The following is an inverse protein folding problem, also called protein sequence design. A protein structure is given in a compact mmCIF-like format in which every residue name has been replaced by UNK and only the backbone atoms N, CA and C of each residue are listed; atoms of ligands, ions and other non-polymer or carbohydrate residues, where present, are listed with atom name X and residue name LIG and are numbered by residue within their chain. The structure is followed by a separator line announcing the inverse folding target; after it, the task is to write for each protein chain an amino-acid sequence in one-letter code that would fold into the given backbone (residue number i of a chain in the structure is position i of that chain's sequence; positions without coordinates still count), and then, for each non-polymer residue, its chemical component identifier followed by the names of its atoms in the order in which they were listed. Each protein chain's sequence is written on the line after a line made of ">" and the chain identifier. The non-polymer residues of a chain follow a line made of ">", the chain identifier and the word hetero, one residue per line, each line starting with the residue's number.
data_IF_330669164728
#
_entry.id   IF_330669164728
#
_cell.length_a   1.000
_cell.length_b   1.000
_cell.length_c   1.000
_cell.angle_alpha   90.00
_cell.angle_beta   90.00
_cell.angle_gamma   90.00
#
_symmetry.space_group_name_H-M   'P 1'
#
loop_
_entity.id
_entity.type
_entity.pdbx_description
1 polymer ?
#
# COMPACT_ATOMS: atom_id res chain seq x y z
N UNK A 1 -16.00 -68.79 -17.45
CA UNK A 1 -15.15 -67.48 -16.74
C UNK A 1 -15.77 -65.96 -17.09
N UNK A 2 -15.93 -65.89 -15.54
CA UNK A 2 -16.57 -64.59 -15.67
C UNK A 2 -16.19 -63.72 -14.61
N UNK A 3 -15.32 -62.70 -15.80
CA UNK A 3 -14.81 -61.40 -15.32
C UNK A 3 -15.70 -60.15 -14.41
N UNK A 4 -15.16 -60.15 -13.36
CA UNK A 4 -15.51 -59.19 -12.21
C UNK A 4 -14.91 -58.12 -12.46
N UNK A 5 -15.39 -57.14 -12.89
CA UNK A 5 -14.67 -55.69 -12.81
C UNK A 5 -15.26 -55.25 -11.77
N UNK A 6 -14.06 -55.03 -10.89
CA UNK A 6 -14.14 -54.18 -9.24
C UNK A 6 -13.84 -52.50 -9.77
N UNK A 7 -14.71 -51.86 -10.09
CA UNK A 7 -14.31 -50.44 -10.40
C UNK A 7 -14.20 -49.62 -8.21
N UNK A 8 -13.12 -49.22 -7.90
CA UNK A 8 -12.52 -48.52 -6.90
C UNK A 8 -12.75 -47.40 -7.13
N UNK A 9 -14.07 -47.02 -6.58
CA UNK A 9 -14.27 -45.61 -6.90
C UNK A 9 -13.69 -44.88 -5.40
N UNK A 10 -12.64 -43.88 -5.95
CA UNK A 10 -11.71 -42.79 -5.05
C UNK A 10 -12.59 -41.68 -5.15
N UNK A 11 -12.98 -41.63 -4.04
CA UNK A 11 -14.06 -40.59 -2.99
C UNK A 11 -12.41 -39.34 -3.06
N UNK A 12 -12.41 -38.37 -4.11
CA UNK A 12 -11.32 -37.26 -3.52
C UNK A 12 -12.30 -36.17 -2.68
N UNK A 13 -11.97 -36.52 -1.53
CA UNK A 13 -12.70 -35.30 -0.58
C UNK A 13 -11.56 -34.29 -0.49
N UNK A 14 -11.99 -33.46 -1.15
CA UNK A 14 -11.95 -32.05 -1.13
C UNK A 14 -11.74 -31.13 0.04
N UNK A 15 -10.59 -31.83 0.73
CA UNK A 15 -10.34 -30.82 1.97
C UNK A 15 -9.95 -29.05 1.46
N UNK A 16 -10.95 -28.54 2.26
CA UNK A 16 -11.30 -27.34 2.01
C UNK A 16 -10.22 -26.38 3.24
N UNK A 17 -8.83 -26.14 2.68
CA UNK A 17 -8.09 -25.46 3.70
C UNK A 17 -8.47 -24.31 4.38
N UNK A 18 -9.54 -24.13 5.49
CA UNK A 18 -9.41 -22.72 5.59
C UNK A 18 -8.48 -22.14 6.50
N UNK A 19 -7.72 -20.96 5.83
CA UNK A 19 -6.61 -20.71 6.49
C UNK A 19 -7.53 -19.24 7.70
N UNK A 20 -7.19 -19.97 8.72
CA UNK A 20 -7.69 -19.00 10.16
C UNK A 20 -7.24 -17.61 9.52
N UNK A 21 -7.79 -16.71 10.35
CA UNK A 21 -7.76 -15.64 10.79
C UNK A 21 -6.39 -14.66 11.23
N UNK A 22 -5.93 -14.17 10.32
CA UNK A 22 -4.63 -13.35 11.12
C UNK A 22 -5.28 -11.93 11.69
N UNK A 23 -5.00 -12.10 12.65
CA UNK A 23 -5.14 -10.48 13.39
C UNK A 23 -3.94 -9.84 13.74
N UNK A 24 -3.40 -8.97 13.48
CA UNK A 24 -2.77 -7.99 13.11
C UNK A 24 -3.07 -6.47 14.84
N UNK A 25 -2.06 -6.50 15.44
CA UNK A 25 -2.41 -5.10 16.27
C UNK A 25 -1.33 -4.40 16.27
N UNK A 26 -1.69 -2.95 15.94
CA UNK A 26 -0.42 -1.69 16.38
C UNK A 26 0.39 -1.92 17.66
N UNK A 27 1.22 -1.47 17.81
CA UNK A 27 2.16 -0.68 18.89
C UNK A 27 1.43 -0.20 19.86
N UNK A 28 1.47 0.50 21.11
CA UNK A 28 1.11 1.36 21.58
C UNK A 28 1.15 2.87 21.74
N UNK A 29 2.72 3.06 20.47
CA UNK A 29 2.45 4.00 20.53
C UNK A 29 2.52 4.96 18.90
N UNK A 30 2.58 5.84 18.51
CA UNK A 30 2.71 5.84 17.00
C UNK A 30 3.84 5.59 16.19
N UNK A 31 3.31 4.66 15.20
CA UNK A 31 4.36 4.44 14.03
C UNK A 31 4.73 5.71 13.18
N UNK A 32 5.55 5.79 12.85
CA UNK A 32 6.43 6.84 11.85
C UNK A 32 6.05 5.90 10.25
N UNK A 33 5.36 6.72 9.27
CA UNK A 33 5.27 6.93 8.13
C UNK A 33 6.04 7.60 7.11
N UNK A 34 7.01 6.68 6.34
CA UNK A 34 8.05 7.52 5.58
C UNK A 34 7.39 7.05 4.27
N UNK A 35 7.16 8.43 3.19
CA UNK A 35 6.74 8.06 1.71
C UNK A 35 7.74 8.48 1.13
N UNK A 36 8.16 7.28 0.48
CA UNK A 36 9.25 8.05 -1.23
C UNK A 36 7.99 7.92 -2.17
N UNK A 37 8.32 9.00 -2.92
CA UNK A 37 7.51 9.29 -4.24
C UNK A 37 8.84 9.38 -5.66
N UNK A 38 8.55 8.38 -6.38
CA UNK A 38 9.55 7.49 -7.20
C UNK A 38 9.50 7.59 -8.53
N UNK A 39 9.97 7.33 -9.30
CA UNK A 39 9.87 6.82 -10.79
C UNK A 39 10.89 6.10 -11.23
N UNK A 40 10.87 4.91 -12.33
CA UNK A 40 11.68 4.38 -13.09
C UNK A 40 12.30 5.26 -13.84
N UNK A 41 11.21 6.51 -14.66
CA UNK A 41 12.03 7.13 -15.55
C UNK A 41 12.68 8.01 -15.14
N UNK A 42 13.00 8.45 -13.55
CA UNK A 42 13.81 9.56 -13.19
C UNK A 42 15.28 9.18 -12.98
N UNK A 43 16.47 10.05 -13.54
CA UNK A 43 17.42 9.70 -12.69
C UNK A 43 18.15 9.39 -11.70
N UNK A 44 17.66 10.68 -10.68
CA UNK A 44 18.03 10.87 -9.33
C UNK A 44 17.60 10.21 -8.61
N UNK A 45 16.38 9.18 -9.41
CA UNK A 45 15.49 8.29 -8.17
C UNK A 45 16.00 7.21 -7.71
N UNK A 46 16.96 6.38 -8.28
CA UNK A 46 17.57 5.08 -7.62
C UNK A 46 17.95 5.31 -6.63
N UNK A 47 19.31 5.86 -6.28
CA UNK A 47 19.72 5.99 -4.55
C UNK A 47 19.27 6.18 -3.59
N UNK A 48 17.96 7.11 -3.91
CA UNK A 48 16.59 7.34 -2.96
C UNK A 48 15.89 5.88 -2.84
N UNK A 49 15.68 4.65 -3.62
CA UNK A 49 15.08 3.54 -3.56
C UNK A 49 15.87 2.77 -2.84
N UNK A 50 17.39 2.87 -3.51
CA UNK A 50 18.13 1.34 -2.85
C UNK A 50 18.55 2.34 -1.19
N UNK A 51 18.25 3.49 -0.93
CA UNK A 51 18.47 3.97 0.21
C UNK A 51 16.83 3.14 0.83
N UNK A 52 15.67 3.34 0.37
CA UNK A 52 14.76 2.61 0.97
C UNK A 52 14.46 1.18 1.75
N UNK A 53 15.07 1.10 0.40
CA UNK A 53 15.36 -0.61 0.31
C UNK A 53 16.43 -0.80 1.76
N UNK A 54 17.25 -0.30 1.95
CA UNK A 54 18.40 -0.92 2.85
C UNK A 54 17.37 -0.67 4.37
N UNK A 55 16.64 -0.14 4.79
CA UNK A 55 15.69 -0.15 5.56
C UNK A 55 14.51 -1.46 6.25
N UNK A 56 14.54 -2.30 5.01
CA UNK A 56 14.09 -3.20 4.84
C UNK A 56 14.60 -4.34 5.89
N UNK A 57 16.30 -4.28 6.67
CA UNK A 57 16.81 -5.28 7.70
C UNK A 57 17.00 -4.25 9.19
N UNK A 58 16.47 -2.79 9.04
CA UNK A 58 16.57 -1.77 10.37
C UNK A 58 15.72 -2.99 11.09
N UNK A 59 16.17 -2.38 12.67
CA UNK A 59 15.64 -2.60 13.32
C UNK A 59 14.41 -1.80 13.97
N UNK A 60 13.33 -2.13 14.08
CA UNK A 60 11.73 -1.84 14.44
C UNK A 60 10.90 -1.05 13.25
N UNK A 61 11.61 -2.09 11.91
CA UNK A 61 10.30 -2.08 10.44
C UNK A 61 9.07 -3.10 11.18
N UNK A 62 8.10 -1.87 10.87
CA UNK A 62 6.83 -2.29 11.02
C UNK A 62 5.92 -2.07 12.26
N UNK A 63 6.96 -2.03 13.65
CA UNK A 63 6.47 -1.66 14.81
C UNK A 63 6.81 0.20 15.21
N UNK A 64 8.07 0.80 14.77
CA UNK A 64 8.79 1.98 14.70
C UNK A 64 8.36 2.72 13.31
N UNK A 65 8.30 1.82 11.96
CA UNK A 65 8.55 2.66 11.49
C UNK A 65 8.12 1.84 10.04
N UNK A 66 7.40 2.50 9.12
CA UNK A 66 6.73 2.01 8.07
C UNK A 66 7.07 2.41 6.34
N UNK A 67 7.98 2.39 5.88
CA UNK A 67 8.27 2.48 4.57
C UNK A 67 6.91 2.83 3.64
N UNK A 68 6.93 3.49 2.20
CA UNK A 68 6.47 3.22 1.17
C UNK A 68 7.10 3.68 0.11
N UNK A 69 7.40 2.91 -1.07
CA UNK A 69 7.45 3.50 -2.20
C UNK A 69 6.13 4.15 -3.51
N UNK A 70 6.04 5.06 -3.56
CA UNK A 70 5.40 5.44 -4.13
C UNK A 70 5.38 6.09 -6.07
N UNK A 71 5.13 5.14 -6.85
CA UNK A 71 6.02 5.66 -8.15
C UNK A 71 4.80 6.63 -8.70
N UNK A 72 5.21 7.47 -9.80
CA UNK A 72 4.58 8.93 -10.05
C UNK A 72 4.80 8.33 -11.10
N UNK A 73 3.37 8.97 -11.91
CA UNK A 73 3.07 8.99 -13.18
C UNK A 73 3.26 9.87 -14.59
N UNK A 74 3.51 11.26 -13.53
CA UNK A 74 4.14 12.14 -14.18
C UNK A 74 5.69 12.46 -15.14
N UNK A 75 6.46 10.98 -14.78
CA UNK A 75 7.86 10.90 -15.67
C UNK A 75 7.28 9.84 -17.43
N UNK A 76 5.96 9.17 -17.49
CA UNK A 76 5.88 7.92 -18.12
C UNK A 76 5.66 9.00 -19.80
N UNK A 77 5.83 10.22 -19.63
CA UNK A 77 6.29 10.69 -20.99
C UNK A 77 7.80 10.81 -22.01
N UNK A 78 8.90 10.42 -20.80
CA UNK A 78 10.30 10.43 -21.54
C UNK A 78 10.44 9.53 -21.81
N UNK A 79 9.78 8.79 -22.36
CA UNK A 79 9.94 6.89 -23.17
C UNK A 79 9.96 5.67 -22.63
N UNK A 80 9.24 6.17 -21.19
CA UNK A 80 9.28 4.89 -20.71
C UNK A 80 8.08 4.69 -19.65
N UNK A 81 7.44 4.13 -19.67
CA UNK A 81 5.65 3.91 -18.71
C UNK A 81 6.28 3.08 -17.63
N UNK A 82 6.48 3.34 -16.36
CA UNK A 82 6.71 2.80 -15.26
C UNK A 82 5.60 1.76 -14.63
N UNK A 83 5.44 0.52 -14.60
CA UNK A 83 4.78 -0.04 -14.45
C UNK A 83 3.75 -0.29 -13.19
N UNK A 84 4.73 0.25 -11.81
CA UNK A 84 4.25 0.75 -10.97
C UNK A 84 3.75 1.78 -10.37
N UNK A 85 3.66 2.68 -11.33
CA UNK A 85 3.31 4.30 -11.90
C UNK A 85 1.78 4.23 -11.37
N UNK A 86 0.89 5.18 -10.88
CA UNK A 86 -0.13 5.55 -10.23
C UNK A 86 -0.23 6.84 -10.19
N UNK A 87 -1.41 7.37 -11.29
CA UNK A 87 -2.43 8.79 -10.96
C UNK A 87 -2.95 9.14 -9.45
N UNK A 88 -3.01 8.48 -8.64
CA UNK A 88 -3.46 8.31 -7.76
C UNK A 88 -2.57 8.89 -6.35
N UNK A 89 -0.78 8.42 -6.69
CA UNK A 89 0.19 8.51 -6.10
C UNK A 89 0.55 9.68 -6.42
N UNK A 90 0.47 10.45 -7.43
CA UNK A 90 0.96 10.87 -8.12
C UNK A 90 -0.19 12.61 -7.26
N UNK A 91 -1.60 12.68 -7.64
CA UNK A 91 -2.49 13.02 -6.98
C UNK A 91 -2.23 13.35 -5.35
N UNK A 92 -1.75 12.11 -4.56
CA UNK A 92 -1.33 12.22 -3.49
C UNK A 92 -0.40 13.45 -2.91
N UNK A 93 0.82 12.64 -3.66
CA UNK A 93 1.60 14.46 -3.53
C UNK A 93 1.57 15.44 -4.10
N UNK A 94 0.83 15.63 -4.96
CA UNK A 94 0.21 17.33 -5.14
C UNK A 94 -0.84 17.79 -3.73
N UNK A 95 -1.72 16.71 -3.21
CA UNK A 95 -2.15 16.92 -2.23
C UNK A 95 -1.38 17.35 -0.75
N UNK A 96 -0.31 17.42 -0.92
CA UNK A 96 0.41 17.42 0.17
C UNK A 96 1.21 18.78 0.03
N UNK A 97 1.17 19.15 -1.43
CA UNK A 97 1.79 20.59 -1.83
C UNK A 97 0.72 21.43 -1.51
N UNK A 98 -0.67 21.16 -2.26
CA UNK A 98 -1.68 22.00 -1.76
C UNK A 98 -2.13 22.45 -0.81
N UNK A 99 -2.12 21.38 0.26
CA UNK A 99 -2.21 21.27 1.65
C UNK A 99 -1.11 22.25 2.74
N UNK A 100 -0.01 22.60 1.55
CA UNK A 100 1.31 23.29 2.00
C UNK A 100 1.88 22.32 3.62
N UNK A 101 1.88 21.13 3.56
CA UNK A 101 2.69 20.17 3.97
C UNK A 101 3.99 19.53 2.94
N UNK A 102 4.08 20.45 2.07
CA UNK A 102 5.46 20.05 1.08
C UNK A 102 5.77 21.31 0.44
N UNK A 103 6.81 21.45 0.41
CA UNK A 103 7.34 22.68 -0.39
C UNK A 103 6.90 22.67 -1.89
N UNK A 104 7.46 21.24 -2.53
CA UNK A 104 7.00 20.93 -4.05
C UNK A 104 6.53 19.35 -4.38
N UNK A 105 6.25 19.38 -5.42
CA UNK A 105 5.89 18.03 -6.50
C UNK A 105 7.35 17.73 -6.63
N UNK A 106 7.93 17.00 -6.50
CA UNK A 106 9.41 16.09 -7.40
C UNK A 106 9.71 15.01 -7.06
N UNK A 107 10.61 14.18 -7.74
CA UNK A 107 11.21 13.11 -7.48
C UNK A 107 12.73 12.96 -7.47
N UNK A 108 13.37 12.42 -6.84
CA UNK A 108 12.55 11.95 -5.30
C UNK A 108 12.36 12.69 -4.68
N UNK A 109 11.44 12.83 -3.50
CA UNK A 109 10.68 13.57 -2.80
C UNK A 109 10.10 12.70 -1.60
N UNK A 110 10.34 12.81 -0.22
CA UNK A 110 9.81 12.19 1.42
C UNK A 110 9.08 13.16 1.83
N UNK A 111 8.10 12.31 2.43
CA UNK A 111 7.47 12.66 3.56
C UNK A 111 6.96 11.61 4.59
N UNK A 112 7.72 12.38 5.48
CA UNK A 112 7.62 11.92 6.76
C UNK A 112 6.39 12.28 7.92
N UNK A 113 5.61 11.20 8.13
CA UNK A 113 4.28 11.59 8.91
C UNK A 113 3.62 12.67 8.29
N UNK A 114 3.49 12.52 6.87
CA UNK A 114 2.73 13.49 6.29
C UNK A 114 3.23 15.16 6.53
N UNK A 115 4.66 15.36 6.43
CA UNK A 115 5.01 16.46 6.00
C UNK A 115 6.33 16.33 5.33
N UNK A 116 6.62 16.99 4.59
CA UNK A 116 7.75 17.01 3.48
C UNK A 116 9.08 17.35 4.27
N UNK A 117 9.80 16.03 4.31
CA UNK A 117 10.86 15.85 4.65
C UNK A 117 12.41 15.78 3.62
N UNK A 118 13.27 16.71 3.65
CA UNK A 118 14.46 16.90 3.20
C UNK A 118 15.85 16.27 3.49
N UNK A 119 15.70 15.65 4.71
CA UNK A 119 16.85 14.65 4.95
C UNK A 119 17.93 14.14 4.55
N UNK A 120 16.99 13.25 4.06
CA UNK A 120 17.83 12.78 3.10
C UNK A 120 19.13 13.44 2.18
N UNK A 121 18.73 14.48 1.47
CA UNK A 121 19.60 15.55 0.70
C UNK A 121 21.00 15.78 1.56
N UNK A 122 20.84 15.62 2.39
CA UNK A 122 21.72 15.82 3.74
C UNK A 122 22.27 15.18 4.20
N UNK A 123 22.00 13.58 3.79
CA UNK A 123 22.86 12.17 4.34
C UNK A 123 22.52 12.15 5.71
N UNK A 124 21.24 12.73 6.39
CA UNK A 124 20.67 13.07 7.94
C UNK A 124 19.41 11.98 7.54
N UNK A 125 19.70 10.62 8.54
CA UNK A 125 18.21 9.53 8.69
C UNK A 125 17.59 10.48 9.77
N UNK A 126 16.13 10.06 9.25
CA UNK A 126 14.72 10.36 9.87
C UNK A 126 14.99 10.00 11.02
N UNK A 127 14.22 11.02 12.18
CA UNK A 127 14.03 10.58 13.74
C UNK A 127 13.09 9.65 13.24
N UNK A 128 12.90 8.38 14.73
CA UNK A 128 11.92 8.11 14.54
C UNK A 128 11.22 7.76 16.25
N UNK A 129 12.02 8.53 16.98
CA UNK A 129 11.38 8.56 18.41
C UNK A 129 10.11 9.33 17.89
N UNK A 130 8.80 8.78 18.56
CA UNK A 130 7.48 9.30 18.07
C UNK A 130 6.75 8.85 19.42
N UNK A 131 6.87 9.62 20.41
CA UNK A 131 5.70 9.23 21.79
C UNK A 131 4.43 10.06 21.60
N UNK A 132 4.12 10.54 20.39
CA UNK A 132 2.30 11.28 20.21
C UNK A 132 1.39 10.09 20.48
N UNK A 133 0.74 10.31 21.43
CA UNK A 133 -0.49 9.69 21.15
C UNK A 133 -1.34 9.14 20.03
N UNK A 134 -1.08 7.74 19.61
CA UNK A 134 -1.86 7.47 19.47
C UNK A 134 -3.54 6.35 19.67
N UNK A 135 -4.69 6.01 18.71
CA UNK A 135 -5.52 5.21 18.92
C UNK A 135 -4.51 3.90 18.58
N UNK A 136 -5.48 2.68 19.17
CA UNK A 136 -4.82 1.06 18.89
C UNK A 136 -6.14 1.01 17.76
N UNK A 137 -4.86 0.13 16.81
CA UNK A 137 -5.78 -0.34 15.42
C UNK A 137 -5.73 -1.86 15.59
N UNK A 138 -7.22 -2.25 15.38
CA UNK A 138 -6.90 -4.13 15.15
C UNK A 138 -7.10 -4.46 13.87
N UNK A 139 -6.43 -4.95 12.80
CA UNK A 139 -6.90 -5.83 11.50
C UNK A 139 -7.07 -7.16 11.52
N UNK A 140 -8.15 -7.44 11.28
CA UNK A 140 -7.90 -8.84 11.17
C UNK A 140 -8.29 -9.33 9.41
N UNK A 141 -7.49 -10.09 8.76
CA UNK A 141 -7.57 -10.48 8.03
C UNK A 141 -8.20 -12.18 7.94
N UNK A 142 -9.02 -12.08 6.70
CA UNK A 142 -9.73 -13.44 6.48
C UNK A 142 -9.66 -13.50 5.26
N UNK A 143 -9.06 -14.24 4.70
CA UNK A 143 -9.16 -14.91 3.58
C UNK A 143 -8.84 -13.19 2.51
N UNK A 144 -9.96 -13.07 1.47
CA UNK A 144 -9.52 -11.62 0.88
C UNK A 144 -10.32 -10.58 1.75
N UNK A 145 -10.69 -10.61 2.92
CA UNK A 145 -11.47 -9.36 3.58
C UNK A 145 -10.69 -8.80 4.61
N UNK A 146 -10.46 -7.88 4.72
CA UNK A 146 -9.13 -6.93 5.90
C UNK A 146 -10.78 -6.27 6.36
N UNK A 147 -10.81 -6.56 7.87
CA UNK A 147 -11.51 -5.97 9.07
C UNK A 147 -10.68 -4.82 9.90
N UNK A 148 -10.84 -3.66 10.06
CA UNK A 148 -10.44 -3.07 10.31
C UNK A 148 -10.62 -2.00 11.88
N UNK A 149 -10.62 -2.22 13.07
CA UNK A 149 -11.50 -1.30 14.28
C UNK A 149 -10.04 -0.34 14.65
N UNK A 150 -10.77 0.75 15.10
CA UNK A 150 -9.75 1.87 15.96
C UNK A 150 -10.20 2.48 17.08
N UNK A 151 -9.25 2.40 17.97
CA UNK A 151 -9.84 2.61 19.41
C UNK A 151 -9.43 3.52 19.68
N UNK A 152 -9.80 5.04 19.81
CA UNK A 152 -8.87 6.56 19.83
C UNK A 152 -8.55 6.07 21.69
N UNK A 153 -7.07 6.68 21.90
CA UNK A 153 -6.79 6.82 23.41
C UNK A 153 -7.28 8.16 23.54
N UNK A 154 -7.65 8.04 25.15
CA UNK A 154 -8.49 9.41 25.92
C UNK A 154 -7.70 10.93 25.41
N UNK A 155 -5.87 10.83 25.17
CA UNK A 155 -5.98 12.01 24.90
C UNK A 155 -5.73 12.15 23.49
N UNK A 156 -6.03 11.68 22.41
CA UNK A 156 -6.49 12.00 21.26
C UNK A 156 -7.64 12.48 20.87
N UNK A 157 -9.05 11.55 21.86
CA UNK A 157 -10.28 12.01 21.35
C UNK A 157 -10.79 13.69 21.09
N UNK A 158 -10.04 14.53 21.76
CA UNK A 158 -10.76 15.94 21.02
C UNK A 158 -10.11 16.12 20.22
N UNK A 159 -9.32 15.68 19.02
CA UNK A 159 -9.09 15.97 18.01
C UNK A 159 -10.27 15.24 16.99
N UNK A 160 -10.88 14.45 17.29
CA UNK A 160 -11.73 13.32 16.44
C UNK A 160 -13.39 13.47 16.88
N UNK A 161 -13.33 14.54 17.35
CA UNK A 161 -15.15 15.26 17.68
C UNK A 161 -15.58 15.98 16.77
N UNK A 162 -15.10 15.86 15.58
CA UNK A 162 -15.74 16.57 14.44
C UNK A 162 -16.13 16.71 13.25
N UNK A 163 -14.86 15.15 13.11
CA UNK A 163 -14.01 14.46 11.77
C UNK A 163 -14.39 13.75 11.24
N UNK A 164 -14.56 13.15 9.96
CA UNK A 164 -14.82 11.76 9.35
C UNK A 164 -13.18 11.08 9.83
N UNK A 165 -13.24 10.38 10.27
CA UNK A 165 -12.03 9.08 9.94
C UNK A 165 -11.34 8.53 8.44
N UNK A 166 -10.19 8.88 8.26
CA UNK A 166 -9.82 8.33 6.97
C UNK A 166 -8.96 6.97 7.02
N UNK A 167 -9.38 5.47 6.61
CA UNK A 167 -8.53 4.40 7.04
C UNK A 167 -7.67 4.60 5.38
N UNK A 168 -6.52 4.40 5.37
CA UNK A 168 -6.32 4.03 4.12
C UNK A 168 -5.00 2.49 4.56
N UNK A 169 -5.47 1.49 3.37
CA UNK A 169 -4.67 0.33 3.05
C UNK A 169 -3.96 0.03 1.74
N UNK A 170 -2.61 0.09 2.23
CA UNK A 170 -1.60 -0.30 1.28
C UNK A 170 -1.17 -1.08 0.87
N UNK A 171 -1.45 -1.99 -0.28
CA UNK A 171 -0.31 -3.48 -0.52
C UNK A 171 0.95 -3.11 -1.25
N UNK A 172 2.08 -3.27 -0.20
CA UNK A 172 3.28 -3.36 -0.65
C UNK A 172 3.76 -4.82 -1.20
N UNK A 173 4.62 -4.58 -2.29
CA UNK A 173 5.26 -5.35 -3.09
C UNK A 173 7.08 -5.17 -2.52
N UNK A 174 7.56 -6.45 -2.60
CA UNK A 174 9.00 -6.52 -2.26
C UNK A 174 9.83 -7.62 -3.28
N UNK A 175 11.21 -7.34 -3.34
CA UNK A 175 11.88 -8.29 -4.10
C UNK A 175 11.78 -8.01 -5.09
N UNK A 176 11.44 -6.90 -6.07
CA UNK A 176 10.52 -6.71 -7.23
C UNK A 176 11.62 -6.04 -8.05
N UNK A 177 12.47 -6.85 -9.28
CA UNK A 177 13.61 -6.31 -10.36
C UNK A 177 12.62 -5.79 -11.36
N UNK A 178 13.49 -4.85 -12.38
CA UNK A 178 12.84 -4.22 -13.33
C UNK A 178 14.09 -4.14 -14.08
N UNK A 179 13.78 -4.66 -15.16
CA UNK A 179 14.76 -4.04 -16.79
C UNK A 179 14.05 -2.92 -17.00
N UNK A 180 14.82 -1.63 -17.01
CA UNK A 180 14.32 -0.52 -17.83
C UNK A 180 15.09 -0.49 -18.98
N UNK A 181 13.78 -0.27 -20.11
CA UNK A 181 13.92 -0.05 -21.77
C UNK A 181 13.68 1.10 -22.42
N UNK A 182 13.44 1.96 -21.47
CA UNK A 182 13.42 3.49 -21.99
C UNK A 182 13.37 4.50 -20.76
N UNK A 183 13.84 6.11 -20.93
CA UNK A 183 13.82 6.77 -20.07
C UNK A 183 15.12 7.22 -20.13
N UNK A 184 15.36 7.97 -18.58
CA UNK A 184 16.77 8.62 -17.95
C UNK A 184 17.85 7.24 -17.70
N UNK A 185 17.18 6.33 -16.88
CA UNK A 185 17.26 4.89 -16.35
C UNK A 185 17.35 3.96 -17.85
N UNK A 186 17.12 3.76 -18.63
CA UNK A 186 17.21 3.02 -19.96
C UNK A 186 18.54 2.42 -19.81
N UNK A 187 18.42 0.66 -20.10
CA UNK A 187 19.81 -0.41 -19.88
C UNK A 187 19.62 -0.91 -18.50
N UNK A 188 18.98 -0.13 -17.16
CA UNK A 188 19.19 -0.28 -16.03
C UNK A 188 18.61 -1.86 -15.49
N UNK A 189 18.93 -2.63 -14.70
CA UNK A 189 18.20 -3.04 -13.57
C UNK A 189 18.11 -2.61 -12.40
N UNK A 190 16.78 -2.30 -11.75
CA UNK A 190 16.03 -1.40 -10.97
C UNK A 190 15.95 -2.79 -9.92
N UNK A 191 16.45 -2.36 -8.48
CA UNK A 191 15.13 -3.29 -7.48
C UNK A 191 14.94 -2.49 -7.06
N UNK A 192 13.87 -2.42 -6.74
CA UNK A 192 12.23 -2.05 -5.44
C UNK A 192 11.66 -3.15 -4.50
N UNK A 193 11.80 -2.66 -3.06
CA UNK A 193 10.71 -3.02 -2.12
C UNK A 193 10.12 -1.59 -1.86
N UNK A 194 8.93 -1.97 -0.61
CA UNK A 194 7.92 -1.35 0.19
C UNK A 194 7.27 -0.54 -1.44
N UNK A 195 7.15 -1.21 -2.60
CA UNK A 195 6.32 -0.53 -3.50
C UNK A 195 4.87 -0.63 -3.55
N UNK A 196 4.16 0.33 -3.55
CA UNK A 196 2.82 0.57 -3.21
C UNK A 196 2.18 0.47 -4.59
N UNK A 197 1.38 -0.71 -4.41
CA UNK A 197 0.60 -1.64 -5.81
C UNK A 197 -0.66 -0.95 -5.75
N UNK A 198 -1.29 -0.69 -4.45
CA UNK A 198 -2.75 -0.04 -4.45
C UNK A 198 -3.09 0.80 -3.47
N UNK A 199 -3.55 1.66 -3.22
CA UNK A 199 -4.29 2.39 -2.14
C UNK A 199 -5.63 2.60 -2.02
N UNK A 200 -6.13 2.31 -0.78
CA UNK A 200 -7.53 2.25 -0.93
C UNK A 200 -8.40 3.02 0.28
N UNK A 201 -8.83 3.51 0.34
CA UNK A 201 -9.17 4.63 1.03
C UNK A 201 -10.54 4.61 1.23
N UNK A 202 -11.18 4.29 2.51
CA UNK A 202 -12.56 4.32 2.91
C UNK A 202 -12.84 5.70 4.35
N UNK A 203 -13.84 6.26 3.85
CA UNK A 203 -14.09 7.72 4.93
C UNK A 203 -15.14 6.69 6.02
N UNK A 204 -15.14 7.43 7.18
CA UNK A 204 -15.85 6.40 8.25
C UNK A 204 -16.08 7.68 9.30
N UNK A 205 -17.28 8.03 9.91
CA UNK A 205 -18.09 8.92 10.76
C UNK A 205 -18.43 8.18 11.77
N UNK A 206 -17.85 9.05 13.19
CA UNK A 206 -18.57 8.35 14.42
C UNK A 206 -19.74 9.02 14.67
N UNK A 207 -20.36 7.74 14.87
CA UNK A 207 -21.93 8.11 15.77
C UNK A 207 -21.20 7.48 16.75
N UNK A 208 -21.92 8.58 17.58
CA UNK A 208 -21.86 8.36 19.11
C UNK A 208 -21.90 6.69 19.55
N UNK A 209 -20.34 5.91 19.85
CA UNK A 209 -20.57 5.05 20.90
C UNK A 209 -20.57 3.69 20.57
N UNK A 210 -20.61 3.32 18.81
CA UNK A 210 -20.18 2.45 18.44
C UNK A 210 -19.23 1.97 17.31
N UNK A 211 -18.02 1.07 17.98
CA UNK A 211 -17.28 0.76 16.99
C UNK A 211 -18.32 0.60 15.77
N UNK A 212 -18.07 0.63 14.51
CA UNK A 212 -18.36 0.11 13.42
C UNK A 212 -17.10 -0.64 12.81
N UNK A 213 -17.28 -1.92 12.81
CA UNK A 213 -16.62 -3.53 12.10
C UNK A 213 -16.50 -2.48 10.99
N UNK A 214 -15.26 -2.97 10.32
CA UNK A 214 -15.41 -2.06 8.86
C UNK A 214 -14.73 -3.59 7.94
N UNK A 215 -15.72 -3.64 7.11
CA UNK A 215 -15.61 -5.18 5.93
C UNK A 215 -14.60 -4.21 4.94
N UNK A 216 -13.64 -4.36 4.55
CA UNK A 216 -12.84 -3.99 3.34
C UNK A 216 -13.07 -5.35 2.43
N UNK A 217 -13.78 -5.74 1.27
CA UNK A 217 -13.67 -6.54 0.06
C UNK A 217 -13.12 -6.07 -0.89
N UNK A 218 -12.64 -7.05 -1.24
CA UNK A 218 -11.57 -7.06 -2.75
C UNK A 218 -12.50 -7.01 -3.61
N UNK A 219 -13.10 -6.35 -4.23
CA UNK A 219 -14.08 -6.25 -5.29
C UNK A 219 -13.13 -7.20 -6.41
N UNK A 220 -13.37 -8.26 -6.40
CA UNK A 220 -12.97 -9.38 -8.05
C UNK A 220 -13.82 -8.00 -9.02
N UNK A 221 -12.75 -7.56 -10.39
CA UNK A 221 -13.29 -6.83 -11.57
C UNK A 221 -13.25 -8.45 -12.57
N UNK A 222 -14.48 -8.84 -12.06
CA UNK A 222 -14.73 -9.88 -12.93
C UNK A 222 -14.61 -9.86 -14.91
N UNK A 223 -13.74 -10.74 -14.93
CA UNK A 223 -14.27 -11.06 -16.70
C UNK A 223 -15.70 -11.02 -17.11
N UNK A 224 -16.56 -10.30 -16.92
CA UNK A 224 -18.07 -9.94 -17.14
C UNK A 224 -18.28 -8.97 -18.21
N UNK A 225 -17.22 -8.39 -19.15
CA UNK A 225 -17.13 -6.96 -20.10
C UNK A 225 -16.83 -7.74 -21.33
N UNK A 226 -16.36 -8.90 -21.36
CA UNK A 226 -16.04 -9.50 -22.29
C UNK A 226 -17.30 -10.18 -23.15
N UNK A 227 -18.42 -10.56 -22.54
CA UNK A 227 -19.35 -11.26 -23.07
C UNK A 227 -20.73 -10.41 -23.79
N UNK A 228 -20.82 -9.15 -23.30
CA UNK A 228 -22.30 -7.92 -24.15
C UNK A 228 -20.69 -7.65 -25.05
N UNK A 229 -20.08 -7.38 -25.41
CA UNK A 229 -19.69 -6.67 -26.40
C UNK A 229 -19.54 -7.61 -28.21
N UNK A 230 -19.70 -9.02 -27.86
CA UNK A 230 -19.28 -9.76 -28.85
C UNK A 230 -21.44 -10.12 -29.17
N UNK A 231 -22.36 -9.99 -28.55
CA UNK A 231 -23.83 -9.80 -28.82
C UNK A 231 -24.20 -8.43 -29.64
N UNK A 232 -23.23 -7.43 -29.55
CA UNK A 232 -23.76 -6.50 -30.38
C UNK A 232 -23.05 -5.91 -31.68
N UNK A 233 -22.26 -7.46 -32.30
CA UNK A 233 -21.83 -7.60 -33.27
C UNK A 233 -22.29 -8.52 -34.37
N UNK A 234 -23.23 -9.40 -34.05
CA UNK A 234 -24.26 -10.30 -34.80
C UNK A 234 -25.83 -9.88 -34.99
N UNK A 235 -26.02 -8.32 -34.76
CA UNK A 235 -27.82 -8.19 -35.29
C UNK A 235 -27.43 -7.01 -35.77
#
# INVERSE_FOLDING_TARGET
>A
MKLVFFTLLISVFSLSVYAEPRVIQSPDHKVNILELYTSQGCSSCPPAEQWLNSLKTEEGLWTTFVPINFHVDYWDYIGWKDPFASASFSKRQRLYKHLKFARNVATPGFILNGKGWNGWFYGQSPSWVNESPSGDILATLNGQSIEVAFTPKPQGREHLQSGALKVHIAILGFDITTKVTGGENEGRDLSHDFVGSTLFQREYYFINRIINRLLCQRKQKGKTEKKSREKDRQS
#
